data_IF_860186997321
#
_entry.id   IF_860186997321
#
_cell.length_a   1.000
_cell.length_b   1.000
_cell.length_c   1.000
_cell.angle_alpha   90.00
_cell.angle_beta   90.00
_cell.angle_gamma   90.00
#
_symmetry.space_group_name_H-M   'P 1'
#
loop_
_entity.id
_entity.type
_entity.pdbx_description
1 polymer ?
#
# COMPACT_ATOMS: atom_id res chain seq x y z
N UNK A 1 5.57 -5.95 -2.45
CA UNK A 1 4.51 -6.09 -0.89
C UNK A 1 5.21 -6.76 -0.31
N UNK A 2 4.68 -6.28 1.14
CA UNK A 2 5.44 -6.92 2.35
C UNK A 2 4.58 -8.09 2.94
N UNK A 3 4.87 -9.15 3.49
CA UNK A 3 4.59 -10.42 3.41
C UNK A 3 3.41 -10.58 4.45
N UNK A 4 2.69 -9.66 5.60
CA UNK A 4 1.81 -9.04 6.11
C UNK A 4 0.25 -8.73 4.99
N UNK A 5 1.16 -7.74 3.93
CA UNK A 5 -0.21 -7.66 3.36
C UNK A 5 -0.39 -8.89 2.20
N UNK A 6 0.53 -9.65 1.91
CA UNK A 6 0.19 -10.95 1.28
C UNK A 6 -0.66 -11.85 1.91
N UNK A 7 -0.41 -12.05 3.22
CA UNK A 7 -1.34 -13.00 4.07
C UNK A 7 -2.70 -12.24 4.12
N UNK A 8 -2.45 -11.05 4.60
CA UNK A 8 -3.98 -10.74 4.86
C UNK A 8 -4.58 -10.28 3.49
N UNK A 9 -4.28 -10.73 2.12
CA UNK A 9 -5.25 -10.18 1.22
C UNK A 9 -5.31 -11.35 0.37
N UNK A 10 -4.54 -12.84 0.77
CA UNK A 10 -4.81 -13.97 0.35
C UNK A 10 -6.14 -14.68 1.30
N UNK A 11 -5.61 -14.04 2.75
CA UNK A 11 -7.09 -15.09 3.46
C UNK A 11 -8.36 -14.40 3.20
N UNK A 12 -8.02 -12.64 3.05
CA UNK A 12 -9.53 -11.86 2.54
C UNK A 12 -10.29 -11.90 1.74
N UNK A 13 -9.35 -12.46 0.45
CA UNK A 13 -9.85 -12.06 -1.05
C UNK A 13 -9.25 -13.17 -1.51
N UNK A 14 -8.52 -13.77 -1.61
CA UNK A 14 -7.76 -15.40 -2.11
C UNK A 14 -8.86 -16.46 -2.10
N UNK A 15 -8.68 -16.37 -0.88
CA UNK A 15 -9.23 -17.48 0.19
C UNK A 15 -10.54 -18.12 0.34
N UNK A 16 -10.75 -16.96 0.28
CA UNK A 16 -12.54 -16.36 0.46
C UNK A 16 -13.29 -17.37 -0.75
N UNK A 17 -12.67 -16.33 -2.11
CA UNK A 17 -13.07 -16.49 -3.55
C UNK A 17 -13.06 -18.12 -3.37
N UNK A 18 -12.49 -19.00 -3.45
CA UNK A 18 -12.07 -20.13 -3.85
C UNK A 18 -13.11 -21.33 -2.74
N UNK A 19 -13.35 -20.56 -1.70
CA UNK A 19 -13.90 -21.34 -0.70
C UNK A 19 -15.68 -21.52 -0.72
N UNK A 20 -16.14 -22.49 -0.89
CA UNK A 20 -17.79 -22.81 -1.12
C UNK A 20 -18.02 -22.72 0.30
N UNK A 21 -19.73 -22.55 0.56
CA UNK A 21 -20.25 -22.51 1.88
C UNK A 21 -20.24 -24.34 2.52
N UNK A 22 -20.05 -25.34 1.23
CA UNK A 22 -19.69 -26.62 2.63
C UNK A 22 -19.06 -27.50 2.43
N UNK A 23 -17.25 -26.50 2.28
CA UNK A 23 -16.15 -27.03 2.19
C UNK A 23 -15.56 -27.27 3.71
N UNK A 24 -14.65 -27.93 3.49
CA UNK A 24 -13.69 -27.95 4.54
C UNK A 24 -13.32 -26.81 5.63
N UNK A 25 -13.03 -25.82 4.30
CA UNK A 25 -12.47 -24.56 4.82
C UNK A 25 -13.54 -23.31 5.49
N UNK A 26 -14.82 -23.96 5.19
CA UNK A 26 -16.25 -23.05 5.42
C UNK A 26 -16.18 -22.53 7.09
N UNK A 27 -15.86 -23.24 7.92
CA UNK A 27 -15.96 -22.84 9.22
C UNK A 27 -14.98 -21.70 9.81
N UNK A 28 -14.02 -21.85 8.82
CA UNK A 28 -13.10 -20.66 9.40
C UNK A 28 -14.02 -19.34 8.87
N UNK A 29 -14.45 -19.10 7.45
CA UNK A 29 -15.67 -17.72 7.44
C UNK A 29 -16.59 -17.76 8.07
N UNK A 30 -17.22 -18.80 8.32
CA UNK A 30 -18.44 -18.56 9.03
C UNK A 30 -17.60 -18.09 10.69
N UNK A 31 -16.69 -18.76 11.28
CA UNK A 31 -16.22 -18.16 12.51
C UNK A 31 -15.41 -16.56 12.47
N UNK A 32 -15.10 -16.12 11.06
CA UNK A 32 -14.78 -14.99 11.05
C UNK A 32 -16.12 -13.85 10.75
N UNK A 33 -17.27 -14.32 10.19
CA UNK A 33 -18.50 -13.87 9.94
C UNK A 33 -18.76 -12.87 11.25
N UNK A 34 -18.87 -11.61 10.88
CA UNK A 34 -19.79 -10.59 12.16
C UNK A 34 -18.81 -10.65 13.41
N UNK A 35 -17.17 -10.68 13.08
CA UNK A 35 -16.44 -10.30 13.92
C UNK A 35 -15.01 -9.25 13.79
N UNK A 36 -14.70 -8.26 14.70
CA UNK A 36 -14.11 -7.44 14.83
C UNK A 36 -12.74 -7.32 13.69
N UNK A 37 -12.14 -9.11 14.01
CA UNK A 37 -11.09 -9.54 13.79
C UNK A 37 -11.05 -9.20 12.11
N UNK A 38 -12.43 -9.61 11.27
CA UNK A 38 -12.41 -9.48 10.04
C UNK A 38 -12.64 -8.09 9.59
N UNK A 39 -13.06 -7.05 10.10
CA UNK A 39 -13.13 -5.40 10.29
C UNK A 39 -11.84 -5.36 9.70
N UNK A 40 -11.05 -5.64 11.17
CA UNK A 40 -9.79 -5.21 11.21
C UNK A 40 -8.93 -5.80 10.23
N UNK A 41 -8.77 -7.21 9.80
CA UNK A 41 -8.59 -7.53 8.52
C UNK A 41 -8.50 -6.59 7.70
N UNK A 42 -9.61 -6.52 6.97
CA UNK A 42 -10.24 -5.66 5.99
C UNK A 42 -9.74 -4.11 5.77
N UNK A 43 -9.62 -3.68 6.78
CA UNK A 43 -8.84 -2.10 6.99
C UNK A 43 -7.80 -2.41 7.11
N UNK A 44 -6.94 -3.21 7.39
CA UNK A 44 -5.22 -2.79 7.61
C UNK A 44 -5.12 -3.18 5.86
N UNK A 45 -5.79 -4.68 5.62
CA UNK A 45 -5.60 -4.32 3.41
C UNK A 45 -5.28 -3.17 2.73
N UNK A 46 -6.44 -2.09 3.02
CA UNK A 46 -6.32 -0.91 2.06
C UNK A 46 -4.99 0.07 3.43
N UNK A 47 -4.90 -0.15 4.30
CA UNK A 47 -4.24 0.93 4.75
C UNK A 47 -2.66 0.39 4.76
N UNK A 48 -2.17 -1.08 4.25
CA UNK A 48 -1.11 -1.66 4.02
C UNK A 48 -0.94 -0.77 2.48
N UNK A 49 -1.90 -0.78 1.68
CA UNK A 49 -1.79 -0.31 0.13
C UNK A 49 -1.60 1.18 0.20
N UNK A 50 -2.36 1.64 0.70
CA UNK A 50 -1.61 3.52 0.81
C UNK A 50 -0.20 3.35 1.41
N UNK A 51 -0.15 2.81 2.87
CA UNK A 51 1.52 2.62 3.20
C UNK A 51 2.75 2.51 2.39
N UNK A 52 2.10 0.92 1.60
CA UNK A 52 3.09 0.66 0.40
C UNK A 52 3.58 1.60 -0.54
N UNK A 53 2.78 2.37 -1.09
CA UNK A 53 2.62 2.84 -2.29
C UNK A 53 3.41 4.86 -1.80
N UNK A 54 3.25 4.76 -1.16
CA UNK A 54 3.54 6.51 -0.03
C UNK A 54 5.11 5.97 -0.01
N UNK A 55 5.66 5.07 0.90
CA UNK A 55 6.88 4.66 1.23
C UNK A 55 7.67 4.18 -0.13
N UNK A 56 7.14 3.62 -1.14
CA UNK A 56 8.36 3.68 -2.40
C UNK A 56 8.23 4.93 -2.92
N UNK A 57 7.02 5.71 -3.26
CA UNK A 57 7.39 7.53 -3.86
C UNK A 57 8.48 8.17 -2.84
N UNK A 58 8.66 7.67 -1.08
CA UNK A 58 9.41 8.59 -0.76
C UNK A 58 11.22 7.98 -0.53
N UNK A 59 10.92 6.89 -0.74
CA UNK A 59 12.76 6.04 -1.44
C UNK A 59 12.85 6.81 -2.93
N UNK A 60 11.83 7.05 -3.54
CA UNK A 60 12.44 7.35 -4.48
C UNK A 60 12.66 9.06 -4.64
N UNK A 61 11.90 9.48 -4.28
CA UNK A 61 12.56 10.81 -3.75
C UNK A 61 13.53 10.96 -3.12
N UNK A 62 13.92 10.27 -2.04
CA UNK A 62 15.23 10.05 -0.98
C UNK A 62 16.42 9.91 -1.81
N UNK A 63 16.34 8.88 -3.08
CA UNK A 63 17.36 8.33 -3.54
C UNK A 63 17.74 9.48 -5.07
N UNK A 64 16.60 10.72 -5.20
CA UNK A 64 17.11 11.67 -6.45
C UNK A 64 17.82 12.30 -5.44
N UNK A 65 17.17 13.06 -4.48
CA UNK A 65 17.59 13.98 -3.77
C UNK A 65 19.28 14.12 -3.00
N UNK A 66 19.55 13.04 -2.58
CA UNK A 66 20.95 12.43 -2.20
C UNK A 66 21.54 12.44 -3.50
N UNK A 67 21.31 12.13 -4.41
CA UNK A 67 22.21 12.20 -6.12
C UNK A 67 22.73 13.63 -6.62
N UNK A 68 21.07 14.57 -5.97
CA UNK A 68 21.29 15.73 -6.35
C UNK A 68 22.08 16.67 -5.36
N UNK A 69 21.89 16.15 -4.51
CA UNK A 69 22.74 17.06 -3.36
C UNK A 69 23.09 16.59 -1.92
N UNK A 70 24.56 15.56 -2.22
CA UNK A 70 24.35 14.41 -0.37
C UNK A 70 24.97 15.16 0.43
N UNK A 71 24.99 16.66 0.15
CA UNK A 71 26.24 17.31 1.20
C UNK A 71 25.18 17.85 2.25
N UNK A 72 24.02 17.94 1.35
CA UNK A 72 22.52 19.18 1.87
C UNK A 72 21.48 18.24 2.63
N UNK A 73 21.17 16.63 1.84
CA UNK A 73 20.13 16.21 2.16
C UNK A 73 19.87 14.91 2.43
N UNK A 74 21.81 14.12 2.85
CA UNK A 74 22.02 13.46 3.68
C UNK A 74 21.70 13.75 5.41
N UNK A 75 22.03 14.72 5.83
CA UNK A 75 21.71 14.79 7.33
C UNK A 75 20.02 15.25 7.48
N UNK A 76 19.35 15.99 6.35
CA UNK A 76 17.84 16.31 6.76
C UNK A 76 17.32 14.96 6.29
N UNK A 77 17.68 13.93 5.83
CA UNK A 77 16.66 12.45 5.66
C UNK A 77 16.99 11.93 6.70
N UNK A 78 18.48 12.19 7.81
CA UNK A 78 18.32 11.25 8.50
C UNK A 78 18.16 11.40 9.81
N UNK A 79 17.56 12.84 10.19
CA UNK A 79 17.10 13.65 10.92
C UNK A 79 15.38 13.61 11.43
N UNK A 80 14.91 13.72 10.00
CA UNK A 80 13.24 13.72 9.39
C UNK A 80 13.05 12.50 8.89
N UNK A 81 13.82 11.78 8.45
CA UNK A 81 12.72 10.66 7.60
C UNK A 81 11.69 9.50 8.46
N UNK A 82 11.95 9.88 10.16
CA UNK A 82 11.36 8.95 11.18
C UNK A 82 9.99 9.99 10.99
N UNK A 83 9.98 11.22 11.03
CA UNK A 83 8.57 12.08 10.78
C UNK A 83 7.66 11.77 9.81
N UNK A 84 8.64 11.51 8.66
CA UNK A 84 7.50 11.40 7.22
C UNK A 84 7.24 9.76 7.72
N UNK A 85 7.90 9.05 7.55
CA UNK A 85 7.33 7.67 7.87
C UNK A 85 5.92 7.25 8.90
N UNK A 86 6.13 8.25 10.25
CA UNK A 86 4.56 8.44 10.85
C UNK A 86 4.04 9.12 10.41
N UNK A 87 3.69 10.05 9.38
CA UNK A 87 2.80 11.17 8.59
C UNK A 87 2.37 10.00 7.71
N UNK A 88 2.70 9.15 6.71
CA UNK A 88 2.70 8.37 5.99
C UNK A 88 2.17 7.28 6.66
N UNK A 89 2.06 6.49 8.04
CA UNK A 89 1.62 5.64 8.18
C UNK A 89 0.55 6.18 9.17
N UNK A 90 0.31 7.08 9.64
CA UNK A 90 -1.44 7.37 10.45
C UNK A 90 -1.87 8.39 9.02
N UNK A 91 -1.38 8.81 8.12
CA UNK A 91 -2.74 9.59 7.02
C UNK A 91 -3.43 8.74 6.34
N UNK A 92 -3.60 7.42 6.08
CA UNK A 92 -4.52 6.39 5.52
C UNK A 92 -5.05 6.31 6.65
N UNK A 93 -5.06 6.45 7.93
CA UNK A 93 -5.99 5.64 9.00
C UNK A 93 -7.55 6.89 9.30
N UNK A 94 -7.36 8.33 7.85
CA UNK A 94 -8.29 8.79 8.62
C UNK A 94 -9.37 8.45 7.45
N UNK A 95 -8.84 7.64 6.26
CA UNK A 95 -9.73 7.44 5.13
C UNK A 95 -10.43 5.81 5.44
N UNK A 96 -9.28 4.75 6.06
CA UNK A 96 -9.56 3.56 6.40
C UNK A 96 -10.17 3.33 7.65
N UNK A 97 -10.23 4.65 8.70
CA UNK A 97 -11.16 4.49 10.01
C UNK A 97 -12.91 4.26 9.76
N UNK A 98 -13.26 4.86 8.71
CA UNK A 98 -14.78 4.80 8.04
C UNK A 98 -15.07 3.29 8.03
N UNK A 99 -13.66 2.56 7.60
CA UNK A 99 -13.91 1.05 6.83
C UNK A 99 -14.09 0.05 8.51
N UNK A 100 -13.41 0.58 9.46
CA UNK A 100 -13.22 -0.15 10.84
C UNK A 100 -14.30 0.40 11.82
N UNK A 101 -15.08 1.28 11.49
CA UNK A 101 -16.55 1.30 11.94
C UNK A 101 -17.57 0.90 10.91
N UNK A 102 -17.83 0.46 10.26
CA UNK A 102 -18.60 0.01 9.25
C UNK A 102 -18.97 -1.53 9.70
N UNK A 103 -19.85 -2.07 9.25
CA UNK A 103 -20.07 -3.50 9.55
C UNK A 103 -20.32 -4.27 8.04
N UNK A 104 -19.00 -5.43 8.09
CA UNK A 104 -18.72 -5.67 7.19
C UNK A 104 -18.74 -7.31 7.23
N UNK A 105 -19.18 -8.12 6.48
CA UNK A 105 -20.01 -9.63 7.07
C UNK A 105 -19.68 -10.24 5.54
N UNK A 106 -18.96 -11.20 5.92
CA UNK A 106 -18.60 -12.53 4.43
C UNK A 106 -20.11 -13.21 4.57
N UNK A 107 -20.82 -12.60 3.18
CA UNK A 107 -22.22 -12.51 2.60
C UNK A 107 -22.00 -14.22 1.85
N UNK A 108 -22.52 -14.27 1.10
CA UNK A 108 -23.02 -15.89 0.09
C UNK A 108 -22.93 -14.66 -1.51
N UNK A 109 -22.32 -15.05 -2.52
CA UNK A 109 -22.03 -14.47 -3.64
C UNK A 109 -22.85 -15.43 -4.53
N UNK A 110 -23.87 -15.12 -5.72
CA UNK A 110 -24.65 -15.91 -6.87
C UNK A 110 -23.80 -17.54 -7.22
N UNK A 111 -22.45 -17.49 -7.17
CA UNK A 111 -21.73 -18.64 -7.61
C UNK A 111 -21.53 -19.75 -6.07
N UNK A 112 -21.63 -19.36 -4.78
CA UNK A 112 -21.80 -20.29 -3.85
C UNK A 112 -20.42 -19.88 -3.01
N UNK A 113 -19.88 -19.33 -3.12
CA UNK A 113 -18.80 -18.67 -2.42
C UNK A 113 -18.51 -17.70 -1.26
N UNK A 114 -17.69 -17.82 -0.67
CA UNK A 114 -17.34 -16.67 0.34
C UNK A 114 -17.02 -15.01 -0.14
N UNK A 115 -17.95 -14.04 0.28
CA UNK A 115 -17.55 -13.15 0.00
C UNK A 115 -17.62 -12.10 0.67
N UNK A 116 -16.57 -11.03 1.06
CA UNK A 116 -16.34 -10.42 2.11
C UNK A 116 -17.23 -8.66 1.63
N UNK A 117 -18.40 -8.28 2.58
CA UNK A 117 -19.36 -7.19 1.67
C UNK A 117 -19.74 -6.08 3.45
N UNK A 118 -19.10 -5.08 2.72
CA UNK A 118 -19.35 -3.95 3.29
C UNK A 118 -20.51 -3.16 3.41
N UNK A 119 -21.43 -2.76 4.21
CA UNK A 119 -22.39 -1.81 3.91
C UNK A 119 -21.93 -0.23 3.50
N UNK A 120 -20.37 -0.36 3.67
CA UNK A 120 -19.81 1.11 2.79
C UNK A 120 -19.98 0.85 1.60
N UNK A 121 -19.91 1.08 0.72
CA UNK A 121 -19.70 1.49 -0.65
C UNK A 121 -18.37 1.40 -1.17
N UNK A 122 -17.81 0.60 -1.96
CA UNK A 122 -16.48 0.05 -2.16
C UNK A 122 -16.00 1.32 -3.16
N UNK A 123 -17.14 1.88 -3.95
CA UNK A 123 -16.49 3.07 -4.81
C UNK A 123 -15.81 4.10 -3.76
N UNK A 124 -16.30 4.30 -2.67
CA UNK A 124 -15.98 5.33 -1.77
C UNK A 124 -14.59 5.20 -0.89
N UNK A 125 -14.37 3.93 -1.13
CA UNK A 125 -12.74 3.25 -0.85
C UNK A 125 -11.98 3.62 -2.07
N UNK A 126 -12.29 2.85 -2.94
CA UNK A 126 -11.27 2.34 -3.93
C UNK A 126 -10.85 3.55 -4.89
N UNK A 127 -12.04 5.08 -5.26
CA UNK A 127 -11.90 5.81 -5.68
C UNK A 127 -10.40 6.72 -5.28
N UNK A 128 -10.21 6.94 -4.13
CA UNK A 128 -9.42 7.91 -3.44
C UNK A 128 -8.01 7.15 -3.00
N UNK A 129 -8.02 5.54 -3.27
CA UNK A 129 -6.94 4.85 -3.46
C UNK A 129 -6.34 4.64 -4.70
N UNK A 130 -7.18 4.61 -5.95
CA UNK A 130 -7.01 4.62 -7.04
C UNK A 130 -6.02 6.02 -7.69
N UNK A 131 -6.67 6.54 -7.36
CA UNK A 131 -6.50 8.16 -7.19
C UNK A 131 -4.67 8.49 -6.84
N UNK A 132 -5.12 7.88 -5.50
CA UNK A 132 -3.36 8.02 -4.71
C UNK A 132 -2.12 7.21 -5.06
N UNK A 133 -2.41 6.28 -5.52
CA UNK A 133 -1.48 5.12 -6.29
C UNK A 133 -1.16 5.56 -7.37
N UNK A 134 -2.73 6.07 -8.55
CA UNK A 134 -2.01 6.99 -9.79
C UNK A 134 -1.07 7.99 -9.43
N UNK A 135 -1.04 8.76 -8.30
CA UNK A 135 -0.16 10.13 -8.07
C UNK A 135 1.42 9.40 -7.39
N UNK A 136 1.36 8.74 -6.77
CA UNK A 136 2.55 7.58 -6.31
C UNK A 136 3.38 7.36 -7.49
N UNK A 137 2.46 6.75 -8.24
CA UNK A 137 2.97 6.14 -9.38
C UNK A 137 4.01 7.04 -10.02
N UNK A 138 3.11 7.76 -10.63
CA UNK A 138 3.95 9.12 -11.75
C UNK A 138 5.09 9.94 -10.93
N UNK A 139 4.91 10.17 -9.66
CA UNK A 139 6.15 10.72 -8.92
C UNK A 139 7.16 9.86 -8.80
N UNK A 140 6.80 8.27 -8.19
CA UNK A 140 8.27 7.90 -8.60
C UNK A 140 8.66 7.32 -9.66
N UNK A 141 7.86 7.22 -10.60
CA UNK A 141 8.54 7.02 -12.17
C UNK A 141 9.24 8.43 -12.73
N UNK A 142 8.81 9.55 -12.48
CA UNK A 142 9.41 10.94 -12.66
C UNK A 142 11.12 10.77 -12.11
N UNK A 143 10.68 10.19 -10.41
CA UNK A 143 12.07 10.51 -9.69
C UNK A 143 12.99 9.70 -10.47
N UNK A 144 12.81 8.16 -10.58
CA UNK A 144 13.60 7.44 -11.00
C UNK A 144 14.23 7.56 -12.48
N UNK A 145 13.55 8.65 -13.55
CA UNK A 145 13.80 8.80 -14.85
C UNK A 145 15.04 9.79 -14.66
N UNK A 146 14.46 10.59 -13.66
CA UNK A 146 15.46 12.04 -13.31
C UNK A 146 17.00 11.51 -12.94
N UNK A 147 16.59 10.17 -11.86
CA UNK A 147 17.94 10.01 -11.22
C UNK A 147 18.73 9.23 -12.06
N UNK A 148 18.04 8.73 -13.06
CA UNK A 148 18.77 7.69 -14.21
C UNK A 148 19.49 8.78 -15.09
N UNK A 149 19.04 9.76 -15.53
CA UNK A 149 19.49 11.07 -16.24
C UNK A 149 20.69 11.53 -15.36
N UNK A 150 20.55 11.94 -14.05
CA UNK A 150 21.99 12.51 -13.53
C UNK A 150 23.23 11.08 -13.35
N UNK A 151 22.23 10.05 -13.18
CA UNK A 151 23.56 9.25 -13.12
C UNK A 151 24.49 8.89 -14.16
N UNK A 152 23.79 9.11 -15.81
CA UNK A 152 24.53 9.25 -17.10
C UNK A 152 25.15 10.36 -17.07
N UNK A 153 24.89 11.71 -16.63
CA UNK A 153 25.61 12.64 -17.26
C UNK A 153 26.91 12.39 -16.25
N UNK A 154 27.08 11.95 -14.71
CA UNK A 154 27.86 12.19 -13.76
C UNK A 154 28.94 10.77 -13.92
N UNK A 155 28.24 9.48 -14.64
CA UNK A 155 29.59 8.58 -15.41
C UNK A 155 30.29 9.11 -16.77
N UNK A 156 29.41 10.11 -17.35
CA UNK A 156 30.04 11.01 -18.80
C UNK A 156 31.20 11.35 -18.25
N UNK A 157 31.06 12.37 -17.63
CA UNK A 157 32.14 13.20 -16.88
C UNK A 157 33.05 12.39 -16.24
N UNK A 158 32.91 11.29 -15.52
CA UNK A 158 34.20 10.80 -14.55
C UNK A 158 34.97 10.04 -15.89
N UNK A 159 34.18 9.18 -17.00
CA UNK A 159 34.73 8.75 -18.17
C UNK A 159 35.69 9.56 -18.90
N UNK A 160 35.54 11.09 -19.02
CA UNK A 160 36.27 12.07 -19.61
C UNK A 160 37.50 12.82 -18.88
N UNK A 161 37.12 12.33 -17.43
CA UNK A 161 38.15 13.00 -16.45
C UNK A 161 39.69 11.65 -16.37
N UNK A 162 38.83 10.50 -16.49
CA UNK A 162 39.94 9.45 -16.71
C UNK A 162 40.78 8.94 -17.55
N UNK A 163 40.53 9.73 -19.02
CA UNK A 163 40.53 9.63 -20.54
C UNK A 163 41.49 10.96 -20.95
#
# INVERSE_FOLDING_TARGET
>A
MNLLTTCVTFVTLKLSSVTCQDCLLSPLYISLNDNIIANFLYCMMYHMSYVQYAITTIISINRLTILWDHLRFEPWWRNYSFLLIFVVYFSPFISTGKLFFSDCTFGNRSDGTFVLSCDLPTSILFTPLIAFQIVCTCCAFACNITSLVLLLRASKELKSKMG
#
